data_IF_690591829865
#
_entry.id   IF_690591829865
#
_cell.length_a   1.000
_cell.length_b   1.000
_cell.length_c   1.000
_cell.angle_alpha   90.00
_cell.angle_beta   90.00
_cell.angle_gamma   90.00
#
_symmetry.space_group_name_H-M   'P 1'
#
loop_
_entity.id
_entity.type
_entity.pdbx_description
1 polymer ?
#
# COMPACT_ATOMS: atom_id res chain seq x y z
N UNK A 1 3.82 -0.61 -12.33
CA UNK A 1 4.08 -0.76 -10.94
C UNK A 1 2.95 -1.39 -10.55
N UNK A 2 3.00 -2.66 -9.21
CA UNK A 2 1.62 -3.39 -8.92
C UNK A 2 1.70 -2.95 -7.52
N UNK A 3 0.14 -2.56 -7.22
CA UNK A 3 -0.23 -2.57 -6.12
C UNK A 3 -1.03 -3.84 -5.56
N UNK A 4 -0.69 -4.19 -4.27
CA UNK A 4 -1.67 -5.20 -3.77
C UNK A 4 -1.98 -4.46 -2.83
N UNK A 5 -3.41 -4.96 -2.32
CA UNK A 5 -4.06 -4.29 -0.82
C UNK A 5 -4.62 -5.83 -0.14
N UNK A 6 -4.50 -5.81 0.83
CA UNK A 6 -4.77 -6.37 1.60
C UNK A 6 -4.83 -5.80 3.44
N UNK A 7 -5.52 -6.63 4.45
CA UNK A 7 -5.58 -6.03 5.71
C UNK A 7 -4.61 -7.08 6.66
N UNK A 8 -3.89 -6.30 7.10
CA UNK A 8 -2.87 -6.64 7.99
C UNK A 8 -2.94 -6.93 9.46
N UNK A 9 -2.10 -7.45 10.53
CA UNK A 9 -2.53 -7.39 11.80
C UNK A 9 -1.09 -6.69 12.15
N UNK A 10 -1.34 -6.01 13.20
CA UNK A 10 0.22 -4.76 13.57
C UNK A 10 0.03 -6.30 14.92
N UNK A 11 1.68 -6.99 14.95
CA UNK A 11 1.92 -8.32 15.96
C UNK A 11 2.67 -6.74 16.96
N UNK A 12 2.98 -7.89 17.85
CA UNK A 12 2.89 -7.04 18.85
C UNK A 12 4.91 -6.98 19.47
N UNK A 13 5.61 -6.76 18.33
CA UNK A 13 6.68 -6.69 18.25
C UNK A 13 6.50 -5.32 17.18
N UNK A 14 5.78 -4.69 16.78
CA UNK A 14 5.48 -3.54 16.03
C UNK A 14 5.58 -3.64 14.31
N UNK A 15 5.60 -5.35 13.94
CA UNK A 15 5.52 -5.68 12.82
C UNK A 15 4.57 -6.15 11.88
N UNK A 16 4.64 -5.95 10.89
CA UNK A 16 3.35 -6.19 10.27
C UNK A 16 3.10 -7.74 9.77
N UNK A 17 1.89 -8.40 9.63
CA UNK A 17 1.65 -9.84 9.29
C UNK A 17 1.82 -9.82 7.56
N UNK A 18 2.14 -10.56 6.73
CA UNK A 18 2.43 -10.93 5.91
C UNK A 18 1.86 -11.71 4.65
N UNK A 19 0.72 -11.72 4.50
CA UNK A 19 -0.25 -13.21 3.90
C UNK A 19 0.85 -13.78 2.73
N UNK A 20 0.71 -15.26 3.29
CA UNK A 20 1.51 -16.24 2.75
C UNK A 20 1.79 -16.20 0.87
N UNK A 21 0.51 -15.78 0.29
CA UNK A 21 0.61 -15.61 -1.20
C UNK A 21 1.36 -14.68 -1.90
N UNK A 22 1.55 -13.37 -0.68
CA UNK A 22 2.40 -11.81 -1.01
C UNK A 22 3.77 -12.72 -0.42
N UNK A 23 4.23 -13.52 0.41
CA UNK A 23 5.66 -13.91 0.91
C UNK A 23 6.45 -14.10 -0.32
N UNK A 24 6.05 -15.38 -1.32
CA UNK A 24 6.51 -15.80 -2.80
C UNK A 24 6.95 -14.29 -3.49
N UNK A 25 6.08 -13.41 -3.54
CA UNK A 25 6.18 -11.95 -4.80
C UNK A 25 7.16 -11.18 -3.80
N UNK A 26 7.26 -11.29 -2.70
CA UNK A 26 8.38 -10.17 -1.47
C UNK A 26 9.61 -11.39 -1.89
N UNK A 27 10.74 -10.63 -2.80
CA UNK A 27 12.10 -11.38 -2.69
C UNK A 27 12.66 -11.26 -1.26
N UNK A 28 13.27 -12.15 -0.78
CA UNK A 28 13.86 -12.20 0.64
C UNK A 28 15.35 -11.26 0.38
N UNK A 29 15.20 -10.38 1.39
CA UNK A 29 16.39 -8.98 2.00
C UNK A 29 16.34 -8.03 0.60
N UNK A 30 15.27 -7.92 0.35
CA UNK A 30 14.78 -6.77 -0.65
C UNK A 30 13.83 -5.61 0.17
N UNK A 31 14.38 -4.38 -0.23
CA UNK A 31 13.58 -3.09 0.55
C UNK A 31 12.49 -2.77 -0.46
N UNK A 32 11.50 -2.93 0.22
CA UNK A 32 9.80 -2.51 -0.71
C UNK A 32 9.33 -1.20 0.33
N UNK A 33 8.77 -0.45 -0.77
CA UNK A 33 8.01 0.72 -0.48
C UNK A 33 6.67 0.35 -0.16
N UNK A 34 6.47 0.37 1.20
CA UNK A 34 5.58 0.28 2.27
C UNK A 34 4.17 1.49 2.03
N UNK A 35 2.97 0.96 2.35
CA UNK A 35 1.86 2.26 1.90
C UNK A 35 1.05 2.50 3.20
N UNK A 36 0.82 2.43 4.12
CA UNK A 36 0.07 2.24 5.16
C UNK A 36 -1.44 3.67 5.18
N UNK A 37 -2.60 2.41 5.56
CA UNK A 37 -3.43 3.46 5.63
C UNK A 37 -4.59 2.67 6.76
N UNK A 38 -4.89 4.14 7.58
CA UNK A 38 -5.24 4.25 8.87
C UNK A 38 -6.54 3.99 9.14
N UNK A 39 -7.60 3.38 9.48
CA UNK A 39 -8.96 4.13 9.82
C UNK A 39 -9.27 4.45 10.68
N UNK A 40 -9.57 5.77 10.54
CA UNK A 40 -10.27 6.64 11.75
C UNK A 40 -11.76 6.42 11.73
N UNK A 41 -11.75 6.19 13.28
CA UNK A 41 -13.08 5.90 13.80
C UNK A 41 -14.95 6.47 12.95
N UNK A 42 -14.40 7.03 11.95
CA UNK A 42 -15.50 7.85 11.39
C UNK A 42 -15.85 8.41 10.18
N UNK A 43 -15.01 7.72 8.64
CA UNK A 43 -14.66 8.56 7.71
C UNK A 43 -15.46 7.85 6.44
N UNK A 44 -16.43 7.98 6.77
CA UNK A 44 -17.46 7.42 5.12
C UNK A 44 -16.84 7.99 3.66
N UNK A 45 -15.88 8.66 4.10
CA UNK A 45 -15.17 9.47 3.08
C UNK A 45 -13.49 8.72 2.84
N UNK A 46 -13.19 7.63 3.00
CA UNK A 46 -12.06 6.39 2.67
C UNK A 46 -12.39 5.88 1.74
N UNK A 47 -13.34 5.41 1.50
CA UNK A 47 -13.73 4.20 0.31
C UNK A 47 -13.67 4.92 -1.11
N UNK A 48 -13.78 6.32 -1.38
CA UNK A 48 -13.51 6.93 -2.47
C UNK A 48 -11.94 7.41 -2.54
N UNK A 49 -11.56 8.33 -1.88
CA UNK A 49 -10.07 8.34 -2.07
C UNK A 49 -9.43 7.79 -2.12
N UNK A 50 -9.41 6.40 -1.31
CA UNK A 50 -8.26 4.85 -1.98
C UNK A 50 -8.75 4.45 -2.95
N UNK A 51 -9.87 4.88 -3.67
CA UNK A 51 -10.35 4.30 -5.40
C UNK A 51 -9.24 5.46 -6.61
N UNK A 52 -9.38 6.60 -5.89
CA UNK A 52 -8.59 7.82 -6.50
C UNK A 52 -7.09 7.55 -6.15
N UNK A 53 -6.79 7.59 -5.24
CA UNK A 53 -5.38 7.03 -4.88
C UNK A 53 -4.85 5.95 -5.55
N UNK A 54 -5.04 5.19 -5.92
CA UNK A 54 -5.11 3.78 -6.21
C UNK A 54 -4.74 3.70 -8.08
N UNK A 55 -5.69 4.28 -8.50
CA UNK A 55 -5.79 5.14 -10.04
C UNK A 55 -4.78 6.38 -10.65
N UNK A 56 -4.39 7.23 -9.44
CA UNK A 56 -3.64 8.04 -9.90
C UNK A 56 -2.25 7.88 -10.06
N UNK A 57 -1.63 6.97 -9.74
CA UNK A 57 -0.17 5.98 -10.08
C UNK A 57 -0.37 5.84 -11.39
N UNK A 58 -1.27 6.27 -12.52
CA UNK A 58 -1.19 6.19 -14.06
C UNK A 58 0.23 6.73 -14.44
N UNK A 59 1.46 6.18 -15.17
CA UNK A 59 2.65 6.23 -15.61
C UNK A 59 2.61 8.13 -16.10
N UNK A 60 1.24 8.42 -16.29
CA UNK A 60 1.36 9.98 -16.97
C UNK A 60 1.85 10.69 -15.95
N UNK A 61 1.44 10.63 -14.58
CA UNK A 61 2.21 11.73 -13.73
C UNK A 61 3.76 11.60 -13.12
N UNK A 62 4.62 10.87 -13.83
CA UNK A 62 5.81 10.47 -14.12
C UNK A 62 6.30 11.96 -14.20
N UNK A 63 6.07 12.78 -15.65
CA UNK A 63 6.80 13.42 -16.01
C UNK A 63 7.21 14.71 -15.68
N UNK A 64 6.58 14.98 -14.27
CA UNK A 64 6.85 15.84 -13.90
C UNK A 64 7.62 15.73 -12.55
N UNK A 65 8.30 14.18 -12.48
CA UNK A 65 9.72 14.07 -11.46
C UNK A 65 10.88 14.47 -11.35
N UNK A 66 11.13 14.87 -13.02
CA UNK A 66 12.48 15.42 -13.41
C UNK A 66 12.45 16.84 -13.68
N UNK A 67 11.71 17.83 -13.28
CA UNK A 67 11.87 19.31 -13.47
C UNK A 67 12.53 19.26 -12.20
#
# INVERSE_FOLDING_TARGET
MKAYEYYADVLSDGHLSIPENLKDKLKTESKVRIMLLLEEENSVWNKFTVSQFMNGYSEKDAIYDSL
#
